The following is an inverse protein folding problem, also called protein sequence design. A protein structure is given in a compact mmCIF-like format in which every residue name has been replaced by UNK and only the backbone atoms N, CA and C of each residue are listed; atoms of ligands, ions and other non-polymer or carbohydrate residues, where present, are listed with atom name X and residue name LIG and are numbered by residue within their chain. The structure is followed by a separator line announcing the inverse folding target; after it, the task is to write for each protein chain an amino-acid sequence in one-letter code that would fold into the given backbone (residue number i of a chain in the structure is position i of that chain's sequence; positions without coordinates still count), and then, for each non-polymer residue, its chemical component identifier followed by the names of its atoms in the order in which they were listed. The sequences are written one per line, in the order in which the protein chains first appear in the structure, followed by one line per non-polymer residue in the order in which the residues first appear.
data_IF_747841209938
#
_entry.id   IF_747841209938
#
_cell.length_a   1.000
_cell.length_b   1.000
_cell.length_c   1.000
_cell.angle_alpha   90.00
_cell.angle_beta   90.00
_cell.angle_gamma   90.00
#
_symmetry.space_group_name_H-M   'P 1'
#
loop_
_entity.id
_entity.type
_entity.pdbx_description
1 polymer ?
#
# COMPACT_ATOMS: atom_id res chain seq x y z
N UNK A 1 -0.29 3.87 45.91
CA UNK A 1 0.46 3.58 44.55
C UNK A 1 -0.10 4.07 43.14
N UNK A 2 0.61 5.22 43.01
CA UNK A 2 0.15 6.03 41.93
C UNK A 2 0.75 4.72 40.34
N UNK A 3 -0.28 4.65 39.85
CA UNK A 3 -0.70 3.77 38.33
C UNK A 3 0.32 5.26 37.35
N UNK A 4 1.50 4.77 37.19
CA UNK A 4 1.40 5.60 35.42
C UNK A 4 1.85 4.84 34.77
N UNK A 5 0.23 4.80 34.07
CA UNK A 5 0.34 4.16 32.69
C UNK A 5 0.60 5.62 31.79
N UNK A 6 1.79 4.79 31.39
CA UNK A 6 2.73 5.69 30.32
C UNK A 6 1.63 6.05 29.10
N UNK A 7 1.68 7.29 28.86
CA UNK A 7 0.69 7.95 27.69
C UNK A 7 1.17 7.26 26.15
N UNK A 8 2.35 7.19 26.79
CA UNK A 8 3.37 6.70 25.66
C UNK A 8 2.87 5.16 24.73
N UNK A 9 2.29 4.68 25.88
CA UNK A 9 2.11 2.99 25.17
C UNK A 9 0.94 3.16 24.76
N UNK A 10 -0.40 4.06 25.42
CA UNK A 10 -1.75 4.17 24.31
C UNK A 10 -1.49 4.83 23.52
N UNK A 11 -0.97 5.47 23.54
CA UNK A 11 -0.57 5.94 21.64
C UNK A 11 0.42 5.57 20.44
N UNK A 12 0.65 4.52 20.88
CA UNK A 12 1.72 3.79 20.70
C UNK A 12 0.59 2.14 19.79
N UNK A 13 0.04 2.20 20.67
CA UNK A 13 -1.34 0.98 20.39
C UNK A 13 -2.25 1.41 19.35
N UNK A 14 -2.38 2.27 19.49
CA UNK A 14 -3.57 3.65 18.10
C UNK A 14 -2.69 2.86 16.89
N UNK A 15 -1.58 3.51 16.45
CA UNK A 15 -1.00 3.70 15.56
C UNK A 15 -0.48 2.15 14.76
N UNK A 16 -0.30 0.82 15.89
CA UNK A 16 -0.12 -0.22 15.43
C UNK A 16 -1.43 -0.91 15.15
N UNK A 17 -2.52 -0.68 15.76
CA UNK A 17 -3.87 -0.58 15.31
C UNK A 17 -4.15 -0.09 14.06
N UNK A 18 -4.08 0.99 14.17
CA UNK A 18 -4.65 1.47 12.55
C UNK A 18 -3.53 1.28 11.00
N UNK A 19 -2.79 0.58 11.46
CA UNK A 19 -1.41 0.20 10.49
C UNK A 19 -2.15 -1.26 9.81
N UNK A 20 -2.09 -2.43 11.05
CA UNK A 20 -2.98 -3.15 10.60
C UNK A 20 -4.28 -3.37 10.17
N UNK A 21 -5.37 -2.74 10.62
CA UNK A 21 -6.26 -2.46 9.95
C UNK A 21 -6.56 -1.94 8.68
N UNK A 22 -5.62 -1.13 8.26
CA UNK A 22 -5.23 -0.61 6.66
C UNK A 22 -4.85 -1.91 5.89
N UNK A 23 -3.93 -2.32 6.52
CA UNK A 23 -3.48 -3.89 5.87
C UNK A 23 -4.24 -4.48 5.26
N UNK A 24 -5.25 -4.54 6.64
CA UNK A 24 -5.86 -5.90 6.19
C UNK A 24 -7.09 -5.63 5.35
N UNK A 25 -7.76 -4.39 5.45
CA UNK A 25 -8.79 -3.58 4.22
C UNK A 25 -8.42 -3.74 2.97
N UNK A 26 -7.21 -3.50 2.77
CA UNK A 26 -6.22 -3.53 1.21
C UNK A 26 -6.42 -5.11 0.93
N UNK A 27 -5.78 -5.98 1.92
CA UNK A 27 -5.55 -7.33 1.67
C UNK A 27 -6.98 -7.94 1.43
N UNK A 28 -7.94 -7.57 2.10
CA UNK A 28 -9.60 -8.36 2.12
C UNK A 28 -10.35 -7.69 0.95
N UNK A 29 -10.08 -6.94 0.29
CA UNK A 29 -10.37 -5.89 -0.87
C UNK A 29 -11.19 -4.91 -0.88
N UNK A 30 -11.83 -4.99 0.78
CA UNK A 30 -12.73 -3.95 0.86
C UNK A 30 -13.08 -2.62 0.68
N UNK A 31 -13.25 -2.56 -0.27
CA UNK A 31 -12.76 -0.79 -1.17
C UNK A 31 -13.62 0.11 -0.68
N UNK A 32 -15.06 -0.05 -0.37
CA UNK A 32 -15.90 0.73 0.19
C UNK A 32 -15.44 1.29 2.02
N UNK A 33 -14.96 0.25 2.63
CA UNK A 33 -14.42 0.39 3.62
C UNK A 33 -13.33 0.92 3.92
N UNK A 34 -12.05 1.04 2.75
CA UNK A 34 -10.85 1.55 2.70
C UNK A 34 -11.27 2.87 2.58
N UNK A 35 -12.52 3.29 1.29
CA UNK A 35 -12.63 4.42 0.97
C UNK A 35 -13.35 5.69 2.60
N UNK A 36 -13.76 4.88 3.17
CA UNK A 36 -14.32 5.87 4.68
C UNK A 36 -13.40 5.94 5.41
N UNK A 37 -12.31 4.67 5.36
CA UNK A 37 -11.04 5.09 6.52
C UNK A 37 -10.11 6.09 6.14
N UNK A 38 -9.39 6.17 4.64
CA UNK A 38 -8.72 7.31 4.22
C UNK A 38 -9.33 8.21 4.14
N UNK A 39 -10.74 8.44 4.28
CA UNK A 39 -11.33 9.51 4.33
C UNK A 39 -11.62 10.38 6.05
N UNK A 40 -11.66 9.99 6.84
CA UNK A 40 -11.86 9.81 8.12
C UNK A 40 -10.36 10.19 8.55
N UNK A 41 -8.85 9.41 8.75
CA UNK A 41 -8.22 9.44 9.25
C UNK A 41 -7.02 9.89 8.18
N UNK A 42 -7.15 10.90 7.86
CA UNK A 42 -5.79 11.85 7.48
C UNK A 42 -4.60 11.28 7.92
N UNK A 43 -4.60 11.46 9.13
CA UNK A 43 -2.71 10.91 9.59
C UNK A 43 -2.92 9.45 8.69
N UNK A 44 -3.89 8.61 8.70
CA UNK A 44 -3.34 7.34 8.44
C UNK A 44 -2.71 7.16 6.66
N UNK A 45 -2.84 8.44 6.21
CA UNK A 45 -2.28 8.60 4.25
C UNK A 45 -0.97 8.61 4.51
N UNK A 46 -0.24 8.65 5.68
CA UNK A 46 1.40 8.81 5.52
C UNK A 46 2.06 6.98 5.47
N UNK A 47 0.86 5.91 6.15
CA UNK A 47 1.16 5.11 5.69
C UNK A 47 0.97 4.04 4.47
N UNK A 48 0.42 5.07 3.48
CA UNK A 48 0.28 4.78 1.78
C UNK A 48 1.56 4.54 1.04
N UNK A 49 2.39 5.28 1.43
CA UNK A 49 4.25 5.35 1.01
C UNK A 49 5.16 5.14 1.86
N UNK A 50 4.62 4.03 3.19
CA UNK A 50 5.41 2.97 3.71
C UNK A 50 5.42 1.37 3.22
N UNK A 51 6.35 0.86 3.88
CA UNK A 51 6.69 -0.52 3.20
C UNK A 51 6.34 -1.38 4.57
N UNK A 52 6.08 -2.54 4.29
CA UNK A 52 5.45 -3.08 5.25
C UNK A 52 6.02 -4.49 4.65
N UNK A 53 6.19 -4.92 6.15
CA UNK A 53 7.24 -6.79 6.40
C UNK A 53 6.36 -7.86 6.88
N UNK A 54 5.79 -9.05 5.74
CA UNK A 54 4.90 -9.48 5.89
C UNK A 54 5.60 -11.02 6.67
N UNK A 55 5.75 -10.96 7.86
CA UNK A 55 6.25 -11.98 8.82
C UNK A 55 6.20 -13.40 8.66
N UNK A 56 5.44 -14.00 7.63
CA UNK A 56 5.11 -15.00 7.62
C UNK A 56 6.08 -15.55 5.45
N UNK A 57 5.79 -14.86 4.96
CA UNK A 57 6.43 -14.62 3.59
C UNK A 57 7.81 -14.25 3.33
N UNK A 58 7.96 -12.91 4.50
CA UNK A 58 9.55 -12.32 4.26
C UNK A 58 8.95 -11.40 3.30
N UNK A 59 8.05 -10.92 2.77
CA UNK A 59 8.43 -10.17 2.01
C UNK A 59 8.50 -8.67 2.15
N UNK A 60 8.83 -7.72 1.64
CA UNK A 60 8.80 -6.20 1.97
C UNK A 60 8.10 -5.66 0.94
N UNK A 61 6.92 -5.05 1.20
CA UNK A 61 5.97 -4.61 -0.04
C UNK A 61 5.24 -3.39 0.51
N UNK A 62 4.85 -2.44 -0.55
CA UNK A 62 3.71 -1.47 0.11
C UNK A 62 2.31 -1.89 0.03
N UNK A 63 1.42 -0.76 0.48
CA UNK A 63 -0.10 -1.45 0.06
C UNK A 63 -0.96 -1.17 -1.39
N UNK A 64 0.12 -0.60 -1.97
CA UNK A 64 -0.19 -0.75 -3.35
C UNK A 64 0.39 -1.97 -3.82
N UNK A 65 1.72 -2.14 -3.46
CA UNK A 65 1.95 -3.74 -4.12
C UNK A 65 0.93 -4.80 -3.80
N UNK A 66 0.99 -4.65 -2.54
CA UNK A 66 -0.27 -5.77 -1.76
C UNK A 66 -1.78 -5.50 -2.87
N UNK A 67 -2.24 -4.31 -3.07
CA UNK A 67 -3.41 -4.39 -4.16
C UNK A 67 -3.03 -4.37 -5.18
N UNK A 68 -1.94 -4.22 -5.36
CA UNK A 68 -2.05 -4.54 -7.53
C UNK A 68 -1.63 -6.35 -7.16
N UNK A 69 -0.81 -6.78 -6.36
CA UNK A 69 -0.57 -8.57 -6.31
C UNK A 69 -1.98 -8.98 -6.17
N UNK A 70 -3.00 -8.66 -5.98
CA UNK A 70 -4.78 -9.28 -5.62
C UNK A 70 -4.95 -8.57 -6.50
N UNK A 71 -4.38 -8.18 -7.87
CA UNK A 71 -5.21 -7.67 -9.39
C UNK A 71 -6.65 -6.53 -8.84
N UNK A 72 -6.49 -5.97 -7.35
CA UNK A 72 -7.71 -4.98 -7.28
C UNK A 72 -7.72 -3.60 -7.44
N UNK A 73 -8.02 -3.29 -8.95
CA UNK A 73 -7.58 -1.99 -9.23
C UNK A 73 -8.73 -0.99 -8.66
N UNK A 74 -9.84 -1.37 -8.15
CA UNK A 74 -10.49 -0.49 -7.16
C UNK A 74 -9.43 0.14 -6.40
N UNK A 75 -9.02 -0.51 -5.22
CA UNK A 75 -8.20 -0.67 -3.93
C UNK A 75 -6.84 -0.03 -4.79
N UNK A 76 -6.70 -0.15 -5.96
CA UNK A 76 -5.34 0.86 -6.76
C UNK A 76 -5.46 2.33 -6.67
N UNK A 77 -6.64 2.63 -7.28
CA UNK A 77 -7.41 3.52 -7.82
C UNK A 77 -6.94 4.31 -6.57
N UNK A 78 -8.09 3.86 -5.60
CA UNK A 78 -8.14 4.93 -3.94
C UNK A 78 -6.71 4.97 -3.40
N UNK A 79 -5.91 3.47 -3.16
CA UNK A 79 -4.64 4.52 -2.69
C UNK A 79 -3.87 5.13 -3.16
N UNK A 80 -3.92 5.35 -4.72
CA UNK A 80 -3.22 6.22 -5.65
C UNK A 80 -3.99 7.98 -5.49
N UNK A 81 -5.06 7.73 -5.67
CA UNK A 81 -6.45 9.08 -5.28
C UNK A 81 -5.51 9.50 -3.46
N UNK A 82 -5.47 8.82 -1.96
CA UNK A 82 -5.17 9.07 -1.43
C UNK A 82 -4.11 9.35 -0.90
N UNK A 83 -3.37 9.29 -1.82
CA UNK A 83 -1.37 9.28 -1.37
C UNK A 83 -1.17 10.69 -1.34
N UNK A 84 -0.51 11.02 -0.25
CA UNK A 84 0.10 12.22 -0.28
C UNK A 84 0.77 12.50 -1.52
N UNK A 85 2.02 11.34 -1.53
CA UNK A 85 2.96 11.71 -3.12
C UNK A 85 2.67 10.41 -3.80
N UNK A 86 1.85 10.55 -4.75
CA UNK A 86 1.33 9.72 -5.72
C UNK A 86 2.42 9.10 -6.47
N UNK A 87 3.83 9.63 -7.07
CA UNK A 87 4.94 9.26 -7.57
C UNK A 87 5.92 8.63 -6.54
N UNK A 88 5.83 8.77 -5.32
CA UNK A 88 6.92 8.44 -4.25
C UNK A 88 6.21 7.10 -4.31
N UNK A 89 4.55 6.97 -3.60
CA UNK A 89 3.40 5.55 -4.29
C UNK A 89 3.98 4.58 -4.65
N UNK A 90 4.11 5.29 -6.37
CA UNK A 90 4.59 4.37 -7.72
C UNK A 90 5.59 3.40 -7.64
N UNK A 91 6.90 4.31 -7.29
CA UNK A 91 8.18 4.31 -7.77
C UNK A 91 8.90 3.30 -6.19
N UNK A 92 7.77 2.50 -5.06
CA UNK A 92 8.10 2.28 -3.82
C UNK A 92 8.67 0.93 -4.53
N UNK A 93 10.08 0.88 -4.04
CA UNK A 93 10.72 -0.61 -4.41
C UNK A 93 10.52 -1.50 -3.08
N UNK A 94 10.09 -2.71 -3.46
CA UNK A 94 9.46 -3.59 -2.07
C UNK A 94 10.84 -4.92 -2.84
N UNK A 95 9.61 -6.25 -2.10
CA UNK A 95 10.65 -7.30 -2.32
C UNK A 95 9.76 -8.50 -2.07
N UNK A 96 9.21 -9.43 -3.16
CA UNK A 96 8.01 -10.18 -3.00
C UNK A 96 8.60 -11.24 -3.96
N UNK A 97 7.87 -12.78 -3.40
CA UNK A 97 7.78 -14.00 -4.47
C UNK A 97 7.15 -13.79 -5.72
N UNK A 98 7.86 -13.86 -6.91
CA UNK A 98 7.33 -13.80 -8.14
C UNK A 98 5.98 -15.57 -8.36
N UNK A 99 5.33 -15.61 -9.09
CA UNK A 99 4.25 -16.18 -9.76
C UNK A 99 5.24 -17.60 -9.64
N UNK A 100 6.94 -17.93 -10.35
CA UNK A 100 7.61 -18.97 -10.34
C UNK A 100 7.67 -19.53 -8.32
N UNK A 101 7.52 -18.69 -7.33
CA UNK A 101 8.17 -18.77 -6.07
C UNK A 101 9.80 -18.19 -5.93
N UNK A 102 10.29 -17.79 -6.90
CA UNK A 102 11.67 -16.68 -7.14
C UNK A 102 11.42 -15.41 -6.22
N UNK A 103 12.38 -15.48 -5.65
CA UNK A 103 12.56 -14.13 -4.49
C UNK A 103 12.88 -13.21 -5.47
N UNK A 104 12.19 -11.96 -5.52
CA UNK A 104 12.93 -11.45 -6.71
C UNK A 104 12.57 -9.78 -5.72
N UNK A 105 13.97 -8.91 -5.87
CA UNK A 105 14.69 -7.84 -5.09
C UNK A 105 14.20 -6.63 -6.11
N UNK A 106 14.17 -5.38 -5.51
CA UNK A 106 13.88 -3.52 -6.10
C UNK A 106 12.59 -4.06 -7.07
N UNK A 107 11.60 -4.76 -6.92
CA UNK A 107 10.57 -4.79 -7.40
C UNK A 107 9.62 -3.51 -7.09
N UNK A 108 8.88 -2.68 -8.38
CA UNK A 108 7.94 -2.13 -8.25
C UNK A 108 6.35 -2.81 -8.29
N UNK A 109 5.52 -1.72 -7.93
CA UNK A 109 4.03 -2.01 -8.24
C UNK A 109 3.97 -2.41 -10.03
N UNK A 110 4.27 -1.84 -10.45
CA UNK A 110 4.34 -2.06 -12.03
C UNK A 110 4.53 -3.39 -12.53
N UNK A 111 5.81 -3.90 -11.97
CA UNK A 111 6.41 -5.22 -12.26
C UNK A 111 5.47 -6.11 -11.48
N UNK A 112 4.85 -6.19 -10.54
CA UNK A 112 4.37 -6.96 -9.72
C UNK A 112 3.19 -7.47 -10.38
N UNK A 113 2.36 -6.41 -11.15
CA UNK A 113 1.21 -6.34 -11.82
C UNK A 113 1.30 -7.05 -13.04
N UNK A 114 2.34 -7.01 -13.88
CA UNK A 114 2.78 -7.59 -15.37
C UNK A 114 3.44 -8.94 -14.88
N UNK A 115 4.16 -9.50 -13.70
CA UNK A 115 4.39 -10.83 -13.18
C UNK A 115 3.31 -11.74 -12.81
N UNK A 116 1.98 -11.01 -12.47
CA UNK A 116 0.74 -11.89 -12.30
C UNK A 116 -0.22 -11.53 -13.50
N UNK A 117 -0.03 -11.00 -14.77
CA UNK A 117 -0.74 -10.60 -15.32
C UNK A 117 -1.79 -10.02 -15.19
N UNK A 118 -1.96 -8.88 -14.53
CA UNK A 118 -3.00 -8.23 -14.09
C UNK A 118 -3.03 -6.94 -14.56
N UNK A 119 -3.71 -7.10 -16.33
CA UNK A 119 -3.11 -5.94 -17.41
C UNK A 119 -3.66 -4.26 -17.00
N UNK A 120 -5.39 -4.74 -16.44
CA UNK A 120 -5.69 -3.95 -15.96
C UNK A 120 -5.65 -2.24 -15.03
N UNK A 121 -4.63 -3.35 -14.07
CA UNK A 121 -4.13 -2.90 -13.03
C UNK A 121 -2.80 -2.29 -13.44
N UNK A 122 -2.26 -3.15 -14.69
CA UNK A 122 -0.64 -2.12 -15.13
C UNK A 122 -0.83 -1.43 -15.77
N UNK A 123 -2.40 -1.19 -16.70
CA UNK A 123 -2.64 -0.02 -17.41
C UNK A 123 -3.07 0.93 -16.61
N UNK A 124 -3.50 0.80 -15.68
CA UNK A 124 -4.11 1.83 -14.43
C UNK A 124 -2.68 2.99 -14.04
N UNK A 125 -1.93 1.76 -13.38
CA UNK A 125 0.09 2.27 -12.91
C UNK A 125 0.09 3.18 -14.55
N UNK A 126 0.48 3.06 -15.62
CA UNK A 126 0.92 3.46 -16.54
C UNK A 126 0.39 4.75 -16.76
N UNK A 127 -1.15 4.65 -17.20
CA UNK A 127 -1.48 5.72 -17.38
C UNK A 127 -1.48 6.87 -15.85
N UNK A 128 -1.89 7.01 -14.75
CA UNK A 128 -1.44 7.64 -13.94
C UNK A 128 0.44 8.12 -13.81
N UNK A 129 1.28 7.48 -14.72
CA UNK A 129 2.51 7.76 -14.63
C UNK A 129 2.86 8.87 -15.43
N UNK A 130 1.98 8.44 -16.57
CA UNK A 130 2.31 9.42 -17.62
C UNK A 130 1.31 10.91 -17.44
N UNK A 131 0.02 10.84 -16.81
CA UNK A 131 -0.32 11.78 -16.33
C UNK A 131 0.63 12.61 -14.99
N UNK A 132 0.90 11.92 -14.24
CA UNK A 132 2.71 12.71 -13.62
C UNK A 132 3.42 13.34 -14.16
N UNK A 133 3.78 12.62 -15.67
CA UNK A 133 4.89 13.16 -16.37
C UNK A 133 4.47 14.50 -17.02
N UNK A 134 3.16 14.89 -17.57
CA UNK A 134 2.47 15.65 -18.34
C UNK A 134 2.17 16.56 -17.41
N UNK A 135 2.11 16.82 -15.74
CA UNK A 135 1.72 18.17 -14.90
C UNK A 135 2.93 18.40 -14.90
N UNK A 136 4.40 18.20 -15.12
CA UNK A 136 5.06 18.82 -14.47
C UNK A 136 6.14 19.99 -15.81
N UNK A 137 5.91 19.23 -16.93
CA UNK A 137 5.95 20.05 -18.09
C UNK A 137 5.00 21.39 -18.18
#
# INVERSE_FOLDING_TARGET
MAFSISFANVLKEDSASIKNQLIELVRSGKSAELQVFLRDRKSSRSLLTSMFTNASTKDYISLLMMAVTAGNDVIVRQILLHSPNMAETIQLRGRIHSVDGTFVDNVTALWCALDRAHFTVARTLIEVEEDLISSVF
#
